data_IF_080472730828
#
_entry.id   IF_080472730828
#
_cell.length_a   1.000
_cell.length_b   1.000
_cell.length_c   1.000
_cell.angle_alpha   90.00
_cell.angle_beta   90.00
_cell.angle_gamma   90.00
#
_symmetry.space_group_name_H-M   'P 1'
#
loop_
_entity.id
_entity.type
_entity.pdbx_description
1 polymer ?
#
# COMPACT_ATOMS: atom_id res chain seq x y z
N UNK A 1 -16.93 14.01 103.01
CA UNK A 1 -17.46 14.63 101.92
C UNK A 1 -16.80 14.77 100.33
N UNK A 2 -17.24 14.52 99.24
CA UNK A 2 -17.01 14.70 98.10
C UNK A 2 -15.70 14.42 97.30
N UNK A 3 -15.60 13.54 96.71
CA UNK A 3 -15.24 13.39 95.22
C UNK A 3 -14.12 13.96 94.32
N UNK A 4 -13.68 13.00 93.97
CA UNK A 4 -12.99 13.37 92.39
C UNK A 4 -12.52 11.62 92.06
N UNK A 5 -13.20 11.12 91.15
CA UNK A 5 -12.89 9.67 89.83
C UNK A 5 -11.82 10.61 88.86
N UNK A 6 -11.06 9.62 89.16
CA UNK A 6 -10.05 9.07 87.35
C UNK A 6 -10.51 8.13 87.22
N UNK A 7 -11.33 7.41 86.71
CA UNK A 7 -11.51 5.92 86.14
C UNK A 7 -10.61 6.07 84.87
N UNK A 8 -9.83 5.18 84.85
CA UNK A 8 -8.61 5.02 83.78
C UNK A 8 -9.31 3.61 82.54
N UNK A 9 -9.67 4.77 81.93
CA UNK A 9 -10.70 3.92 80.34
C UNK A 9 -9.33 3.81 79.71
N UNK A 10 -8.79 3.09 79.56
CA UNK A 10 -7.75 2.90 78.69
C UNK A 10 -8.57 2.22 77.78
N UNK A 11 -9.42 3.34 76.50
CA UNK A 11 -9.85 3.37 75.31
C UNK A 11 -8.72 2.60 74.00
N UNK A 12 -8.28 1.61 74.09
CA UNK A 12 -7.65 1.11 72.68
C UNK A 12 -8.46 1.05 72.22
N UNK A 13 -8.71 2.43 71.15
CA UNK A 13 -8.99 1.85 69.94
C UNK A 13 -7.87 1.95 69.11
N UNK A 14 -8.08 0.12 68.87
CA UNK A 14 -7.18 -0.39 67.96
C UNK A 14 -7.94 0.37 66.38
N UNK A 15 -7.69 1.39 65.96
CA UNK A 15 -7.29 1.83 64.64
C UNK A 15 -7.18 0.66 63.73
N UNK A 16 -8.28 -0.10 63.04
CA UNK A 16 -8.41 -1.29 62.34
C UNK A 16 -7.69 -0.60 61.22
N UNK A 17 -6.47 -0.66 60.87
CA UNK A 17 -5.40 0.05 60.33
C UNK A 17 -6.04 -1.22 58.87
N UNK A 18 -7.32 -0.97 58.10
CA UNK A 18 -7.48 -1.91 57.07
C UNK A 18 -6.37 -2.27 56.31
N UNK A 19 -5.91 -3.41 56.54
CA UNK A 19 -4.35 -3.92 56.35
C UNK A 19 -4.47 -4.24 55.09
N UNK A 20 -3.87 -3.04 53.92
CA UNK A 20 -3.57 -4.00 52.32
C UNK A 20 -3.02 -4.93 52.46
N UNK A 21 -2.67 -5.74 51.50
CA UNK A 21 -1.84 -6.61 51.04
C UNK A 21 -0.32 -5.99 50.94
N UNK A 22 0.94 -6.92 52.01
CA UNK A 22 2.33 -5.82 51.98
C UNK A 22 2.64 -5.75 50.50
N UNK A 23 3.53 -5.20 50.33
CA UNK A 23 4.29 -5.49 48.75
C UNK A 23 5.29 -6.21 48.58
N UNK A 24 5.93 -7.23 49.89
CA UNK A 24 5.93 -8.61 49.86
C UNK A 24 4.99 -10.04 49.61
N UNK A 25 4.58 -9.37 49.95
CA UNK A 25 3.18 -10.18 49.33
C UNK A 25 2.84 -9.94 48.59
N UNK A 26 2.54 -9.03 48.16
CA UNK A 26 2.07 -8.44 46.18
C UNK A 26 3.32 -9.09 45.28
N UNK A 27 4.46 -8.84 45.78
CA UNK A 27 5.60 -9.70 44.92
C UNK A 27 5.36 -11.18 44.92
N UNK A 28 5.75 -11.76 46.11
CA UNK A 28 5.16 -12.71 46.31
C UNK A 28 4.55 -13.76 45.07
N UNK A 29 2.82 -12.89 45.63
CA UNK A 29 1.86 -13.37 44.39
C UNK A 29 1.89 -13.09 43.07
N UNK A 30 2.88 -12.12 42.62
CA UNK A 30 3.38 -12.18 41.15
C UNK A 30 4.33 -12.65 41.19
N UNK A 31 5.06 -13.18 41.49
CA UNK A 31 5.89 -13.84 40.53
C UNK A 31 6.18 -15.32 41.00
N UNK A 32 5.39 -15.49 42.34
CA UNK A 32 5.25 -17.34 42.16
C UNK A 32 6.12 -17.88 42.86
N UNK A 33 6.46 -19.06 41.77
CA UNK A 33 8.00 -19.89 41.99
C UNK A 33 9.22 -19.21 41.68
N UNK A 34 9.00 -17.99 41.37
CA UNK A 34 10.80 -17.46 40.90
C UNK A 34 11.51 -18.05 39.93
N UNK A 35 11.06 -18.68 39.04
CA UNK A 35 11.58 -19.89 38.41
C UNK A 35 11.32 -18.97 37.02
N UNK A 36 12.39 -18.56 36.49
CA UNK A 36 12.73 -17.87 35.13
C UNK A 36 12.88 -16.16 35.88
N UNK A 37 12.52 -15.80 36.79
CA UNK A 37 12.50 -13.95 36.86
C UNK A 37 13.68 -13.52 37.00
N UNK A 38 13.91 -12.52 36.46
CA UNK A 38 15.00 -11.55 36.20
C UNK A 38 15.29 -10.34 37.01
N UNK A 39 13.78 -9.33 36.95
CA UNK A 39 13.69 -8.56 38.26
C UNK A 39 12.20 -8.24 38.21
N UNK A 40 11.87 -7.41 39.23
CA UNK A 40 10.64 -7.17 39.57
C UNK A 40 10.41 -5.75 40.28
N UNK A 41 9.40 -5.06 39.76
CA UNK A 41 9.03 -3.30 40.21
C UNK A 41 7.66 -3.65 40.30
N UNK A 42 7.53 -2.35 41.47
CA UNK A 42 5.93 -1.59 41.41
C UNK A 42 6.19 -0.54 39.92
N UNK A 43 4.67 -0.72 39.46
CA UNK A 43 4.90 0.24 38.24
C UNK A 43 4.32 1.74 39.12
N UNK A 44 4.01 1.82 40.19
CA UNK A 44 3.40 2.77 41.24
C UNK A 44 3.76 3.10 42.37
N UNK A 45 3.76 4.14 43.01
CA UNK A 45 3.74 4.14 44.28
C UNK A 45 3.09 3.17 45.20
N UNK A 46 1.26 3.24 45.05
CA UNK A 46 0.65 2.84 45.76
C UNK A 46 -0.64 2.07 45.04
N UNK A 47 -1.17 1.46 45.63
CA UNK A 47 -2.51 0.37 45.39
C UNK A 47 -3.21 0.90 44.62
N UNK A 48 -4.28 1.06 44.24
CA UNK A 48 -5.65 1.60 43.87
C UNK A 48 -7.26 0.18 44.20
N UNK A 49 -7.70 0.98 45.27
CA UNK A 49 -9.29 0.05 45.56
C UNK A 49 -10.62 0.37 44.40
N UNK A 50 -10.68 -0.97 44.00
CA UNK A 50 -11.78 -0.32 42.67
C UNK A 50 -13.24 -1.44 43.04
N UNK A 51 -14.49 -0.77 42.62
CA UNK A 51 -15.65 -1.80 42.86
C UNK A 51 -15.70 -2.90 41.16
N UNK A 52 -15.44 -4.17 41.52
CA UNK A 52 -15.64 -4.87 40.34
C UNK A 52 -17.40 -5.21 40.36
N UNK A 53 -17.66 -4.69 39.05
CA UNK A 53 -19.36 -4.69 38.93
C UNK A 53 -19.68 -6.13 38.63
N UNK A 54 -18.40 -6.81 37.68
CA UNK A 54 -19.35 -8.61 37.04
C UNK A 54 -19.12 -9.64 38.68
N UNK A 55 -18.47 -9.02 39.49
CA UNK A 55 -17.69 -9.79 40.91
C UNK A 55 -19.33 -9.26 42.16
N UNK A 56 -19.34 -8.19 41.87
CA UNK A 56 -19.96 -7.47 43.28
C UNK A 56 -19.14 -7.53 44.29
N UNK A 57 -18.22 -7.45 44.55
CA UNK A 57 -16.96 -7.47 45.00
C UNK A 57 -16.05 -5.73 45.27
N UNK A 58 -15.57 -5.05 45.81
CA UNK A 58 -14.44 -4.39 46.08
C UNK A 58 -13.22 -4.95 45.19
N UNK A 59 -12.28 -4.52 45.24
CA UNK A 59 -10.97 -5.03 44.57
C UNK A 59 -10.00 -4.47 45.35
N UNK A 60 -8.53 -4.79 45.44
CA UNK A 60 -7.56 -4.02 46.06
C UNK A 60 -6.45 -4.16 44.53
N UNK A 61 -6.12 -3.10 44.19
CA UNK A 61 -5.49 -3.75 42.77
C UNK A 61 -3.90 -3.20 42.99
N UNK A 62 -2.59 -3.62 42.51
CA UNK A 62 -1.49 -3.49 42.18
C UNK A 62 -0.25 -3.46 41.25
N UNK A 63 -0.38 -2.51 40.32
CA UNK A 63 0.64 -2.77 39.12
C UNK A 63 2.36 -3.22 39.49
N UNK A 64 2.40 -3.95 38.64
CA UNK A 64 3.93 -4.60 39.00
C UNK A 64 4.48 -4.53 37.75
N UNK A 65 5.67 -4.68 37.32
CA UNK A 65 6.41 -5.24 35.82
C UNK A 65 7.50 -6.32 36.49
N UNK A 66 7.26 -7.46 35.45
CA UNK A 66 8.23 -8.56 36.07
C UNK A 66 9.22 -9.00 35.09
N UNK A 67 10.02 -8.75 34.73
CA UNK A 67 11.45 -9.43 33.74
C UNK A 67 11.65 -10.59 33.97
N UNK A 68 11.48 -11.39 32.91
CA UNK A 68 11.57 -12.97 32.77
C UNK A 68 12.40 -13.23 31.42
N UNK A 69 13.14 -14.21 31.86
CA UNK A 69 13.73 -15.12 30.11
C UNK A 69 12.59 -15.19 29.42
N UNK A 70 12.77 -14.84 27.78
CA UNK A 70 11.80 -14.99 27.52
C UNK A 70 12.28 -17.08 26.83
N UNK A 71 11.43 -17.40 25.84
CA UNK A 71 11.79 -18.71 25.17
C UNK A 71 12.68 -18.31 24.22
N UNK A 72 13.12 -17.27 23.60
CA UNK A 72 13.98 -16.84 22.67
C UNK A 72 15.68 -16.38 23.63
N UNK A 73 16.76 -17.20 23.18
CA UNK A 73 17.81 -16.61 23.30
C UNK A 73 18.11 -15.50 23.49
N UNK A 74 18.81 -14.64 24.54
CA UNK A 74 19.25 -13.23 24.54
C UNK A 74 18.20 -12.36 24.54
N UNK A 75 16.67 -12.52 24.62
CA UNK A 75 15.68 -11.60 24.89
C UNK A 75 14.93 -11.89 25.78
N UNK A 76 14.54 -10.77 26.69
CA UNK A 76 13.75 -11.10 28.25
C UNK A 76 12.50 -10.61 27.93
N UNK A 77 11.33 -11.16 28.44
CA UNK A 77 10.01 -10.46 28.39
C UNK A 77 9.57 -9.54 29.86
N UNK A 78 9.46 -8.55 29.56
CA UNK A 78 8.92 -7.74 30.91
C UNK A 78 7.08 -7.49 30.78
N UNK A 79 6.81 -8.65 31.86
CA UNK A 79 5.19 -8.29 31.57
C UNK A 79 4.64 -7.53 32.47
N UNK A 80 3.91 -6.48 32.71
CA UNK A 80 3.67 -5.50 33.11
C UNK A 80 1.81 -6.35 33.35
N UNK A 81 1.47 -6.45 34.86
CA UNK A 81 0.65 -7.05 35.29
C UNK A 81 -0.21 -6.30 36.63
N UNK A 82 -1.34 -6.51 36.90
CA UNK A 82 -2.06 -6.40 37.97
C UNK A 82 -1.96 -7.45 39.16
N UNK A 83 -1.62 -7.46 39.95
CA UNK A 83 -1.80 -8.44 41.14
C UNK A 83 -3.38 -7.74 41.98
N UNK A 84 -4.77 -8.25 41.91
CA UNK A 84 -5.60 -7.93 42.23
C UNK A 84 -6.08 -9.25 43.41
N UNK A 85 -6.58 -8.45 44.41
CA UNK A 85 -6.99 -9.06 45.61
C UNK A 85 -8.49 -8.77 45.59
N UNK A 86 -9.40 -9.48 46.44
CA UNK A 86 -10.41 -9.24 46.65
C UNK A 86 -10.56 -9.07 48.20
N UNK A 87 -12.12 -8.24 48.53
CA UNK A 87 -12.62 -8.11 49.94
C UNK A 87 -12.76 -9.22 50.20
N UNK A 88 -12.46 -9.66 51.51
CA UNK A 88 -13.46 -10.48 52.48
C UNK A 88 -14.34 -10.14 53.62
N UNK A 89 -14.59 -8.92 53.65
CA UNK A 89 -15.51 -8.61 55.09
C UNK A 89 -14.09 -8.58 55.99
N UNK A 90 -14.61 -8.41 57.06
CA UNK A 90 -13.41 -7.41 58.36
C UNK A 90 -11.95 -6.54 58.01
N UNK A 91 -12.14 -5.71 56.88
CA UNK A 91 -10.86 -4.91 56.92
C UNK A 91 -10.23 -5.97 56.11
N UNK A 92 -10.27 -7.53 55.78
CA UNK A 92 -9.41 -7.99 54.97
C UNK A 92 -9.31 -8.15 53.21
N UNK A 93 -8.26 -8.26 52.77
CA UNK A 93 -8.28 -8.55 51.41
C UNK A 93 -7.69 -10.16 51.20
N UNK A 94 -7.98 -11.39 50.19
CA UNK A 94 -7.34 -12.26 49.65
C UNK A 94 -6.89 -12.09 48.54
N UNK A 95 -6.13 -12.85 48.00
CA UNK A 95 -5.11 -13.15 46.87
C UNK A 95 -6.29 -14.17 45.81
N UNK A 96 -6.78 -13.15 44.58
CA UNK A 96 -7.42 -13.59 43.22
C UNK A 96 -7.16 -14.10 42.26
N UNK A 97 -6.09 -12.95 41.95
CA UNK A 97 -5.03 -13.02 40.52
C UNK A 97 -4.61 -12.05 40.21
N UNK A 98 -3.58 -12.69 39.29
CA UNK A 98 -2.69 -12.22 38.50
C UNK A 98 -3.45 -11.77 37.04
N UNK A 99 -3.59 -10.19 36.35
CA UNK A 99 -3.66 -9.58 35.09
C UNK A 99 -2.68 -9.25 34.32
N UNK A 100 -2.17 -9.80 33.48
CA UNK A 100 -1.73 -9.56 32.55
C UNK A 100 -2.11 -8.07 31.58
N UNK A 101 -1.62 -7.12 31.90
CA UNK A 101 -1.83 -5.95 31.23
C UNK A 101 -0.88 -5.67 29.64
N UNK A 102 0.45 -6.22 29.97
CA UNK A 102 1.03 -5.91 28.40
C UNK A 102 1.91 -6.45 28.47
N UNK A 103 2.93 -6.92 27.48
CA UNK A 103 3.52 -7.36 27.68
C UNK A 103 5.23 -6.59 26.92
N UNK A 104 6.17 -6.60 26.68
CA UNK A 104 6.84 -6.12 26.33
C UNK A 104 8.86 -6.94 26.23
N UNK A 105 8.71 -6.53 24.70
CA UNK A 105 10.66 -7.10 24.73
C UNK A 105 12.20 -6.55 24.80
N UNK A 106 12.55 -6.85 25.77
CA UNK A 106 13.66 -6.53 25.69
C UNK A 106 14.94 -6.98 25.11
N UNK A 107 16.21 -6.48 24.75
CA UNK A 107 17.10 -7.14 24.00
C UNK A 107 17.44 -7.76 22.84
N UNK A 108 16.53 -7.15 21.39
CA UNK A 108 16.51 -6.88 20.33
C UNK A 108 16.72 -5.69 19.87
N UNK A 109 17.64 -5.32 18.89
CA UNK A 109 18.13 -4.45 18.16
C UNK A 109 17.04 -3.40 17.52
N UNK A 110 16.32 -2.36 17.73
CA UNK A 110 15.72 -1.23 17.16
C UNK A 110 16.02 -1.20 15.77
N UNK A 111 14.88 -1.07 15.10
CA UNK A 111 15.30 -1.18 13.12
C UNK A 111 15.62 0.25 13.30
N UNK A 112 17.07 0.34 11.87
CA UNK A 112 17.19 1.15 11.91
C UNK A 112 16.41 2.03 10.40
N UNK A 113 17.12 3.26 10.33
CA UNK A 113 16.63 4.34 9.23
C UNK A 113 17.03 3.62 7.79
N UNK A 114 17.92 2.99 7.61
CA UNK A 114 17.99 2.64 6.33
C UNK A 114 16.86 1.23 6.21
N UNK A 115 16.78 0.12 6.93
CA UNK A 115 15.90 -0.65 7.14
C UNK A 115 14.24 -0.28 6.73
N UNK A 116 14.31 1.21 7.65
CA UNK A 116 13.14 1.71 7.08
C UNK A 116 12.35 2.55 6.20
N UNK A 117 13.19 2.69 5.48
CA UNK A 117 13.30 3.17 3.90
C UNK A 117 13.30 2.19 3.02
N UNK A 118 14.12 1.50 3.27
CA UNK A 118 14.22 0.31 2.12
C UNK A 118 12.69 -0.14 2.15
N UNK A 119 12.16 -0.42 3.26
CA UNK A 119 10.41 -0.95 3.26
C UNK A 119 9.82 -0.01 2.61
N UNK A 120 9.85 1.25 2.72
CA UNK A 120 8.79 2.54 2.58
C UNK A 120 9.43 2.46 0.80
N UNK A 121 10.32 2.00 0.25
CA UNK A 121 10.47 2.13 -0.92
C UNK A 121 10.32 1.18 -1.99
N UNK A 122 9.81 -0.28 -1.02
CA UNK A 122 9.55 -1.02 -1.00
C UNK A 122 8.08 -1.11 -1.61
N UNK A 123 7.25 -0.53 -0.99
CA UNK A 123 6.10 -0.61 -0.67
C UNK A 123 5.37 0.55 -0.10
N UNK A 124 5.01 2.46 -0.59
CA UNK A 124 5.21 3.30 -0.20
C UNK A 124 3.50 2.89 -0.28
N UNK A 125 2.81 2.80 -1.15
CA UNK A 125 1.07 2.84 -0.12
C UNK A 125 1.27 2.41 0.93
N UNK A 126 1.64 1.40 1.19
CA UNK A 126 1.51 0.56 2.42
C UNK A 126 2.28 1.59 4.01
N UNK A 127 2.70 2.18 3.13
CA UNK A 127 3.54 3.48 4.18
C UNK A 127 2.59 4.38 4.61
N UNK A 128 2.44 5.18 3.24
CA UNK A 128 1.76 7.04 3.30
C UNK A 128 0.11 6.43 3.49
N UNK A 129 -0.67 5.07 3.06
CA UNK A 129 -1.93 4.35 2.90
C UNK A 129 -3.25 5.68 2.51
N UNK A 130 -3.89 5.98 3.17
CA UNK A 130 -4.95 7.27 2.13
C UNK A 130 -4.39 8.41 2.08
N UNK A 131 -3.04 9.19 2.53
CA UNK A 131 -2.31 9.84 1.72
C UNK A 131 -1.35 9.79 0.76
N UNK A 132 -1.15 8.34 0.65
CA UNK A 132 -0.39 8.48 -0.91
C UNK A 132 -0.67 8.94 -2.06
N UNK A 133 -2.18 9.02 -2.38
CA UNK A 133 -2.70 9.36 -3.65
C UNK A 133 -2.48 11.45 -3.35
N UNK A 134 -2.46 11.81 -2.22
CA UNK A 134 -3.34 13.26 -1.48
C UNK A 134 -1.46 13.99 -1.86
N UNK A 135 -0.57 13.17 -0.99
CA UNK A 135 0.68 13.67 -0.96
C UNK A 135 1.46 14.35 -2.18
N UNK A 136 1.23 16.24 -2.48
CA UNK A 136 1.90 16.25 -3.45
C UNK A 136 3.83 16.66 -3.56
N UNK A 137 4.30 16.62 -2.42
CA UNK A 137 5.49 17.00 -2.32
C UNK A 137 5.80 16.37 -1.21
N UNK A 138 7.50 15.63 -0.12
CA UNK A 138 7.69 15.44 0.57
C UNK A 138 8.99 16.78 0.88
N UNK A 139 9.16 17.06 1.63
CA UNK A 139 9.92 18.19 2.23
C UNK A 139 11.35 17.61 2.49
N UNK A 140 11.03 16.55 2.74
CA UNK A 140 12.04 15.40 3.21
C UNK A 140 11.58 13.88 3.56
N UNK A 141 12.38 13.01 3.05
CA UNK A 141 12.28 11.88 3.74
C UNK A 141 11.65 11.57 4.88
N UNK A 142 10.60 10.62 5.24
CA UNK A 142 10.66 10.03 6.85
C UNK A 142 11.55 10.09 7.61
N UNK A 143 11.69 10.42 8.84
CA UNK A 143 12.53 10.58 9.55
C UNK A 143 12.00 9.97 10.88
N UNK A 144 12.72 9.35 11.56
CA UNK A 144 12.45 8.84 13.10
C UNK A 144 11.97 10.39 14.22
N UNK A 145 11.33 10.08 14.69
CA UNK A 145 10.84 11.54 15.68
C UNK A 145 12.11 11.35 16.70
N UNK A 146 12.09 12.89 17.22
CA UNK A 146 13.11 13.00 18.36
C UNK A 146 12.74 12.21 19.36
N UNK A 147 11.60 11.70 19.72
CA UNK A 147 11.41 10.63 20.86
C UNK A 147 10.24 9.58 19.92
N UNK A 148 11.41 8.33 19.75
CA UNK A 148 10.66 7.51 18.51
C UNK A 148 9.67 6.39 19.15
N UNK A 149 10.13 6.46 20.75
CA UNK A 149 9.71 5.27 21.96
C UNK A 149 9.29 3.91 21.27
N UNK A 150 10.24 3.34 20.74
CA UNK A 150 10.43 1.86 20.37
C UNK A 150 9.69 0.81 21.32
N UNK A 151 8.76 0.13 21.09
CA UNK A 151 7.98 -0.73 21.30
C UNK A 151 7.63 -1.88 21.02
N UNK A 152 8.28 -3.09 21.69
CA UNK A 152 8.09 -4.30 21.16
C UNK A 152 7.37 -5.58 21.49
N UNK A 153 6.22 -5.45 20.89
CA UNK A 153 5.09 -6.45 21.06
C UNK A 153 5.47 -7.28 20.84
N UNK A 154 5.84 -8.03 20.22
CA UNK A 154 6.35 -9.12 20.19
C UNK A 154 8.35 -9.07 19.88
N UNK A 155 8.49 -10.82 19.92
CA UNK A 155 10.26 -10.50 19.14
C UNK A 155 10.17 -10.16 17.71
N UNK A 156 8.78 -10.31 17.03
CA UNK A 156 8.69 -10.31 15.49
C UNK A 156 8.22 -9.09 15.30
N UNK A 157 7.71 -8.41 16.09
CA UNK A 157 7.01 -6.86 15.93
C UNK A 157 7.37 -5.50 16.50
N UNK A 158 7.63 -4.71 15.99
CA UNK A 158 8.42 -3.46 16.68
C UNK A 158 7.13 -2.31 16.26
N UNK A 159 6.54 -1.00 17.51
CA UNK A 159 6.15 0.17 17.15
C UNK A 159 6.90 1.10 17.49
N UNK A 160 6.76 1.94 16.42
CA UNK A 160 7.94 3.40 16.95
C UNK A 160 7.21 4.46 16.08
N UNK A 161 7.52 5.50 16.70
CA UNK A 161 7.32 7.41 16.18
C UNK A 161 7.70 7.55 15.03
N UNK A 162 7.29 8.19 13.94
CA UNK A 162 8.06 8.87 12.53
C UNK A 162 7.93 9.93 12.86
N UNK A 163 8.73 11.13 12.10
CA UNK A 163 8.75 12.30 11.40
C UNK A 163 8.09 12.44 10.55
N UNK A 164 7.27 13.14 9.63
CA UNK A 164 7.24 13.67 8.36
C UNK A 164 6.83 15.29 7.99
N UNK A 165 7.21 15.94 7.00
CA UNK A 165 6.45 17.14 6.78
C UNK A 165 6.35 17.22 4.79
N UNK A 166 5.01 17.33 4.95
CA UNK A 166 4.84 16.95 3.51
C UNK A 166 3.46 18.52 3.14
N UNK A 167 3.24 18.11 1.80
CA UNK A 167 2.19 19.21 1.50
C UNK A 167 0.87 18.01 0.63
N UNK A 168 -0.02 17.89 1.14
CA UNK A 168 -1.41 17.28 0.48
C UNK A 168 -2.14 17.94 0.31
N UNK A 169 -3.22 17.52 -0.37
CA UNK A 169 -4.36 17.75 -1.46
C UNK A 169 -5.48 17.80 -0.16
N UNK A 170 -5.98 19.08 0.15
CA UNK A 170 -7.71 18.79 0.75
C UNK A 170 -8.51 19.45 -0.03
N UNK A 171 -9.48 18.09 -0.61
CA UNK A 171 -10.36 18.04 -1.31
C UNK A 171 -11.30 19.13 -1.42
N UNK A 172 -11.21 19.89 -2.65
CA UNK A 172 -12.47 20.98 -2.63
C UNK A 172 -11.79 22.41 -2.26
N UNK A 173 -10.60 22.13 -1.38
CA UNK A 173 -10.36 23.34 -0.61
C UNK A 173 -8.88 24.03 -1.15
N UNK A 174 -7.77 23.16 -1.35
CA UNK A 174 -6.39 23.50 -1.27
C UNK A 174 -5.50 22.52 -1.43
N UNK A 175 -4.14 23.10 -0.80
CA UNK A 175 -3.40 22.55 -0.24
C UNK A 175 -2.41 23.12 0.89
N UNK A 176 -2.23 21.89 1.50
CA UNK A 176 -1.90 22.53 3.18
C UNK A 176 -0.63 21.45 2.85
N UNK A 177 0.16 22.70 3.99
CA UNK A 177 1.67 22.02 4.41
C UNK A 177 1.73 21.52 5.69
N UNK A 178 1.87 20.65 5.93
CA UNK A 178 1.48 19.17 7.53
C UNK A 178 2.90 18.95 8.06
N UNK A 179 3.32 19.20 9.48
CA UNK A 179 4.58 18.44 9.99
C UNK A 179 3.69 17.52 10.64
N UNK A 180 4.18 16.01 10.61
CA UNK A 180 2.58 15.18 11.73
C UNK A 180 3.94 13.98 12.13
N UNK A 181 3.48 13.45 13.24
CA UNK A 181 3.87 11.93 13.45
C UNK A 181 3.33 10.92 13.18
N UNK A 182 3.73 9.88 12.67
CA UNK A 182 3.19 8.36 12.10
C UNK A 182 3.13 7.68 13.41
N UNK A 183 2.66 6.75 13.58
CA UNK A 183 3.06 5.11 14.44
C UNK A 183 3.26 4.08 13.09
N UNK A 184 4.29 3.67 13.54
CA UNK A 184 4.82 2.78 12.50
C UNK A 184 4.69 1.50 13.23
N UNK A 185 4.58 0.60 12.81
CA UNK A 185 4.90 -1.33 12.79
C UNK A 185 5.46 -1.54 11.93
N UNK A 186 6.43 -2.60 11.94
CA UNK A 186 7.22 -3.22 11.27
C UNK A 186 6.57 -4.94 11.71
N UNK A 187 7.08 -5.71 11.06
CA UNK A 187 6.79 -7.16 10.89
C UNK A 187 8.14 -8.33 10.24
N UNK A 188 8.73 -8.93 11.31
CA UNK A 188 9.05 -10.02 10.45
C UNK A 188 8.51 -11.78 10.45
N UNK A 189 9.48 -12.27 9.85
CA UNK A 189 8.85 -14.12 10.45
C UNK A 189 9.81 -14.46 11.66
N UNK A 190 10.83 -14.17 11.81
CA UNK A 190 11.86 -14.67 12.93
C UNK A 190 12.49 -13.86 13.59
N UNK A 191 12.62 -13.38 14.92
CA UNK A 191 13.43 -12.56 15.80
C UNK A 191 14.25 -11.94 15.53
N UNK A 192 15.02 -12.25 14.70
CA UNK A 192 16.15 -12.06 14.13
C UNK A 192 16.48 -11.92 12.44
N UNK A 193 15.70 -11.88 12.21
CA UNK A 193 15.36 -12.36 10.24
C UNK A 193 14.87 -10.82 9.97
N UNK A 194 15.25 -10.49 8.49
CA UNK A 194 15.11 -9.07 7.72
C UNK A 194 13.43 -8.44 8.07
N UNK A 195 13.48 -7.72 8.31
CA UNK A 195 12.22 -7.00 8.11
C UNK A 195 11.23 -7.53 6.43
N UNK A 196 10.08 -7.88 6.74
CA UNK A 196 8.76 -8.12 5.87
C UNK A 196 7.72 -7.25 5.53
N UNK A 197 7.20 -6.29 6.24
CA UNK A 197 6.08 -5.85 5.89
C UNK A 197 6.36 -4.34 7.21
N UNK A 198 5.66 -3.42 6.49
CA UNK A 198 5.79 -2.34 7.46
C UNK A 198 3.52 -2.19 7.51
N UNK A 199 3.34 -0.96 8.50
CA UNK A 199 2.21 -0.37 8.19
C UNK A 199 2.38 0.95 9.49
N UNK A 200 2.11 2.23 8.35
CA UNK A 200 2.02 3.62 8.74
C UNK A 200 0.41 4.22 9.45
N UNK A 201 0.22 4.61 10.46
CA UNK A 201 -1.11 5.31 10.52
C UNK A 201 -0.59 6.74 10.95
N UNK A 202 -1.09 7.75 10.10
CA UNK A 202 -0.75 9.62 10.48
C UNK A 202 -1.33 9.63 12.59
N UNK A 203 -0.82 10.31 13.31
CA UNK A 203 -1.30 9.99 14.59
C UNK A 203 -2.95 10.71 14.57
N UNK A 204 -3.57 10.48 15.35
CA UNK A 204 -5.16 11.02 15.40
C UNK A 204 -4.92 12.20 16.38
N UNK A 205 -3.83 12.27 17.50
CA UNK A 205 -3.49 13.27 18.38
C UNK A 205 -3.22 14.80 17.87
N UNK A 206 -4.37 15.40 18.25
CA UNK A 206 -4.18 17.13 17.22
C UNK A 206 -3.03 17.77 17.39
N UNK A 207 -2.09 17.39 19.02
CA UNK A 207 -1.12 17.85 19.19
C UNK A 207 0.48 17.83 18.94
N UNK A 208 -0.27 16.39 18.04
CA UNK A 208 1.61 15.78 16.89
C UNK A 208 1.27 15.99 15.52
N UNK A 209 0.19 17.12 15.09
CA UNK A 209 -0.26 17.08 13.70
C UNK A 209 0.14 18.89 13.77
N UNK A 210 1.29 19.67 13.37
CA UNK A 210 0.99 21.11 12.91
C UNK A 210 0.78 21.15 11.79
N UNK A 211 -0.33 22.21 11.34
CA UNK A 211 -0.56 22.70 9.86
C UNK A 211 0.74 23.75 10.02
N UNK A 212 1.09 24.27 9.07
CA UNK A 212 2.23 25.20 8.94
C UNK A 212 1.96 25.85 7.83
N UNK A 213 1.21 25.80 6.59
CA UNK A 213 0.44 26.74 5.64
C UNK A 213 -0.46 26.28 5.04
N UNK A 214 -1.81 26.77 4.43
CA UNK A 214 -2.25 26.57 3.65
C UNK A 214 -2.52 27.63 2.51
N UNK A 215 -2.94 27.13 1.44
CA UNK A 215 -3.53 27.85 0.36
C UNK A 215 -4.08 27.35 -0.59
N UNK A 216 -4.84 28.40 -0.93
CA UNK A 216 -6.74 27.66 -1.54
C UNK A 216 -6.47 27.92 -2.83
N UNK A 217 -6.72 26.16 -3.88
CA UNK A 217 -7.09 26.31 -5.08
C UNK A 217 -8.08 26.32 -5.47
N UNK A 218 -8.99 26.54 -6.87
CA UNK A 218 -9.56 26.17 -7.57
C UNK A 218 -9.94 24.36 -7.52
N UNK A 219 -10.63 24.16 -8.15
CA UNK A 219 -11.06 22.45 -8.30
C UNK A 219 -10.21 22.18 -9.97
N UNK A 220 -9.49 23.05 -10.75
CA UNK A 220 -9.28 23.05 -11.81
C UNK A 220 -7.63 23.04 -11.56
N UNK A 221 -7.23 23.98 -10.53
CA UNK A 221 -5.89 23.61 -10.17
C UNK A 221 -5.75 22.97 -8.89
N UNK A 222 -6.29 22.28 -8.61
CA UNK A 222 -6.19 21.06 -7.83
C UNK A 222 -5.69 19.33 -8.74
N UNK A 223 -6.61 19.72 -9.85
CA UNK A 223 -6.68 18.30 -10.62
C UNK A 223 -5.22 18.69 -11.60
N UNK A 224 -4.23 19.80 -11.35
CA UNK A 224 -2.88 19.61 -11.88
C UNK A 224 -1.70 19.18 -10.70
N UNK A 225 -2.33 19.35 -9.08
CA UNK A 225 -1.71 18.41 -8.43
C UNK A 225 -1.60 17.43 -7.95
N UNK A 226 -2.99 16.80 -8.76
CA UNK A 226 -3.19 15.45 -8.48
C UNK A 226 -2.30 14.70 -9.64
N UNK A 227 -1.78 15.41 -10.91
CA UNK A 227 -0.32 14.59 -11.68
C UNK A 227 0.40 15.24 -11.01
N UNK A 228 1.01 15.68 -9.46
CA UNK A 228 2.04 15.47 -9.14
C UNK A 228 2.50 14.94 -7.55
N UNK A 229 1.05 14.17 -7.27
CA UNK A 229 0.81 13.25 -6.26
C UNK A 229 1.73 11.94 -6.23
N UNK A 230 2.28 11.78 -5.07
CA UNK A 230 3.58 10.67 -4.83
C UNK A 230 3.23 9.52 -5.86
N UNK A 231 1.85 8.78 -5.18
CA UNK A 231 1.27 7.77 -6.58
C UNK A 231 1.53 8.25 -7.77
N UNK A 232 1.01 9.40 -8.07
CA UNK A 232 1.56 9.73 -9.41
C UNK A 232 2.47 9.69 -9.88
N UNK A 233 3.46 10.43 -9.37
CA UNK A 233 4.95 10.71 -9.70
C UNK A 233 5.87 9.04 -9.62
N UNK A 234 5.66 8.49 -8.73
CA UNK A 234 6.39 6.49 -8.50
C UNK A 234 5.54 6.06 -9.98
N UNK A 235 4.18 6.27 -9.58
CA UNK A 235 3.44 5.01 -11.16
C UNK A 235 4.36 5.40 -12.13
N UNK A 236 4.51 6.68 -12.42
CA UNK A 236 4.99 7.38 -13.88
C UNK A 236 6.49 7.11 -14.05
N UNK A 237 7.27 7.19 -12.88
CA UNK A 237 8.53 6.93 -13.25
C UNK A 237 8.40 5.45 -13.41
N UNK A 238 8.04 4.43 -12.58
CA UNK A 238 8.30 3.14 -13.26
C UNK A 238 7.35 2.68 -14.57
N UNK A 239 6.72 3.47 -14.88
CA UNK A 239 6.07 3.42 -16.30
C UNK A 239 7.26 4.02 -17.15
N UNK A 240 7.56 5.42 -17.14
CA UNK A 240 9.13 5.34 -18.01
C UNK A 240 9.78 4.01 -17.85
N UNK A 241 10.06 3.62 -16.96
CA UNK A 241 11.41 2.79 -16.79
C UNK A 241 10.96 1.48 -17.64
N UNK A 242 9.54 0.74 -17.66
CA UNK A 242 9.02 -0.45 -17.84
C UNK A 242 8.95 0.12 -19.68
N UNK A 243 8.96 1.04 -19.82
CA UNK A 243 8.28 1.47 -21.01
C UNK A 243 9.59 1.61 -22.14
N UNK A 244 10.80 2.41 -21.64
CA UNK A 244 12.39 2.40 -21.94
C UNK A 244 13.08 1.20 -21.97
N UNK A 245 12.21 -0.28 -21.22
CA UNK A 245 12.72 -1.49 -21.36
C UNK A 245 12.14 -2.27 -22.50
N UNK A 246 10.59 -1.97 -22.84
CA UNK A 246 10.12 -2.38 -23.97
C UNK A 246 10.62 -1.77 -24.79
N UNK A 247 10.73 -0.65 -25.02
CA UNK A 247 11.56 0.22 -26.16
C UNK A 247 12.65 -0.58 -27.04
N UNK A 248 13.67 -0.91 -26.04
CA UNK A 248 14.66 -1.27 -26.32
C UNK A 248 14.46 -3.18 -27.19
N UNK A 249 13.04 -3.62 -27.07
CA UNK A 249 12.48 -4.77 -27.83
C UNK A 249 12.29 -5.14 -29.67
N UNK A 250 11.61 -3.00 -29.46
CA UNK A 250 11.56 -3.10 -31.29
C UNK A 250 12.10 -1.33 -31.07
N UNK A 251 12.06 -1.45 -32.44
CA UNK A 251 11.79 0.36 -32.92
C UNK A 251 10.86 1.10 -33.70
N UNK A 252 10.16 1.46 -33.21
CA UNK A 252 9.17 1.86 -33.99
C UNK A 252 9.74 2.77 -34.85
N UNK A 253 9.25 3.16 -36.34
CA UNK A 253 9.41 4.07 -37.04
C UNK A 253 8.26 5.09 -36.73
N UNK A 254 9.21 6.48 -37.82
CA UNK A 254 8.05 7.67 -38.29
C UNK A 254 7.80 6.83 -38.79
N UNK A 255 5.76 7.21 -39.33
CA UNK A 255 4.78 6.71 -40.11
C UNK A 255 4.27 8.21 -41.27
N UNK A 256 4.54 8.31 -42.16
CA UNK A 256 4.78 9.35 -43.69
C UNK A 256 2.83 9.15 -43.18
N UNK A 257 2.85 8.07 -43.59
CA UNK A 257 0.81 8.08 -43.91
C UNK A 257 0.34 7.06 -43.04
N UNK A 258 -1.09 6.38 -43.33
CA UNK A 258 -1.76 5.38 -42.62
C UNK A 258 -1.53 3.89 -43.20
N UNK A 259 -0.91 4.16 -44.30
CA UNK A 259 -0.83 2.66 -44.80
C UNK A 259 0.83 2.16 -43.90
N UNK A 260 2.00 2.86 -44.21
CA UNK A 260 2.82 2.39 -43.39
C UNK A 260 2.59 2.17 -41.90
N UNK A 261 2.13 2.82 -41.21
CA UNK A 261 1.58 2.30 -39.57
C UNK A 261 0.59 0.90 -39.76
N UNK A 262 -0.07 0.79 -40.35
CA UNK A 262 -0.92 -0.61 -40.75
C UNK A 262 0.14 -1.65 -40.86
N UNK A 263 0.61 -1.00 -41.80
CA UNK A 263 1.62 -2.68 -42.63
C UNK A 263 2.74 -3.25 -41.18
N UNK A 264 3.36 -2.30 -40.44
CA UNK A 264 3.68 -2.52 -38.96
C UNK A 264 2.92 -2.68 -38.19
N UNK A 265 1.82 -2.14 -37.58
CA UNK A 265 1.06 -2.91 -36.68
C UNK A 265 1.05 -4.27 -37.10
N UNK A 266 0.50 -4.65 -38.56
CA UNK A 266 -0.21 -5.57 -38.65
C UNK A 266 0.61 -7.08 -38.88
N UNK A 267 2.50 -6.80 -39.19
CA UNK A 267 3.38 -7.21 -38.83
C UNK A 267 3.43 -7.57 -37.29
N UNK A 268 3.30 -6.89 -36.38
CA UNK A 268 4.02 -6.93 -35.25
C UNK A 268 2.86 -7.74 -34.33
N UNK A 269 1.12 -7.88 -34.73
CA UNK A 269 0.59 -8.57 -34.49
C UNK A 269 0.63 -10.29 -35.01
N UNK A 270 1.09 -10.32 -36.18
CA UNK A 270 1.18 -11.28 -36.95
C UNK A 270 2.66 -12.89 -36.56
N UNK A 271 3.19 -11.43 -36.18
CA UNK A 271 5.42 -11.95 -36.44
C UNK A 271 6.22 -11.22 -35.00
N UNK A 272 5.53 -11.18 -34.26
CA UNK A 272 5.96 -9.80 -32.98
C UNK A 272 5.89 -11.20 -31.82
N UNK A 273 5.49 -10.43 -30.37
CA UNK A 273 5.78 -10.86 -29.41
C UNK A 273 4.75 -10.15 -27.91
N UNK A 274 4.59 -10.83 -27.25
CA UNK A 274 3.63 -9.61 -26.06
C UNK A 274 4.14 -8.27 -25.87
N UNK A 275 5.57 -7.94 -25.33
CA UNK A 275 6.52 -7.29 -25.14
C UNK A 275 6.62 -6.29 -26.65
N UNK A 276 7.00 -6.79 -27.66
CA UNK A 276 7.14 -6.17 -28.74
C UNK A 276 5.55 -5.11 -28.98
N UNK A 277 4.48 -6.26 -28.92
CA UNK A 277 2.84 -5.37 -29.06
C UNK A 277 3.03 -4.33 -28.36
N UNK A 278 3.22 -4.58 -26.40
CA UNK A 278 2.87 -3.27 -25.64
C UNK A 278 4.37 -2.53 -26.34
N UNK A 279 5.46 -2.34 -26.75
CA UNK A 279 6.25 -1.62 -26.71
C UNK A 279 5.61 -0.81 -28.57
N UNK A 280 5.20 -1.03 -29.11
CA UNK A 280 4.72 -0.07 -30.07
C UNK A 280 3.10 0.49 -29.39
N UNK A 281 2.11 0.07 -29.15
CA UNK A 281 1.12 0.26 -28.86
C UNK A 281 1.33 1.62 -27.58
N UNK A 282 2.02 1.63 -26.96
CA UNK A 282 2.91 2.96 -25.85
C UNK A 282 3.35 3.90 -26.59
N UNK A 283 3.56 3.27 -27.70
CA UNK A 283 4.69 4.49 -28.78
C UNK A 283 3.53 5.26 -29.54
N UNK A 284 2.30 4.37 -30.29
CA UNK A 284 1.50 5.18 -30.93
C UNK A 284 -0.17 5.62 -31.05
N UNK A 285 -0.48 5.03 -29.45
CA UNK A 285 -1.42 5.28 -29.04
C UNK A 285 -1.79 6.74 -28.50
N UNK A 286 -3.02 7.61 -28.98
CA UNK A 286 -2.94 8.40 -28.88
C UNK A 286 -3.34 8.79 -27.66
N UNK A 287 -3.14 10.55 -26.54
CA UNK A 287 -2.88 10.85 -25.53
C UNK A 287 -4.22 10.24 -24.92
N UNK A 288 -5.28 10.45 -25.35
CA UNK A 288 -6.82 9.51 -24.83
C UNK A 288 -6.85 8.47 -23.64
N UNK A 289 -5.44 7.60 -24.59
CA UNK A 289 -5.60 6.20 -23.95
C UNK A 289 -4.58 6.28 -22.33
N UNK A 290 -4.12 7.59 -21.86
CA UNK A 290 -3.20 7.62 -21.22
C UNK A 290 -4.14 7.91 -19.72
N UNK A 291 -3.52 7.86 -18.81
CA UNK A 291 -4.10 8.90 -17.40
C UNK A 291 -3.48 10.60 -17.98
N UNK A 292 -4.26 11.22 -17.65
CA UNK A 292 -4.33 12.38 -17.92
C UNK A 292 -2.57 13.16 -17.27
N UNK A 293 -1.96 13.70 -17.83
CA UNK A 293 -0.74 14.27 -17.75
C UNK A 293 0.80 13.20 -17.77
N UNK A 294 0.20 11.99 -18.27
CA UNK A 294 0.92 10.71 -18.38
C UNK A 294 1.31 10.56 -20.01
N UNK A 295 2.34 9.72 -20.22
CA UNK A 295 2.67 9.36 -21.45
C UNK A 295 3.35 7.59 -21.72
N UNK A 296 2.97 6.78 -20.27
CA UNK A 296 3.43 5.90 -20.04
C UNK A 296 2.39 5.18 -19.52
N UNK A 297 1.55 5.42 -18.87
CA UNK A 297 0.78 5.12 -17.68
C UNK A 297 -0.91 5.20 -18.63
N UNK A 298 -1.25 3.60 -19.06
CA UNK A 298 -2.28 3.89 -19.48
C UNK A 298 -3.57 3.84 -18.58
N UNK A 299 -4.85 3.95 -18.62
CA UNK A 299 -6.02 4.35 -17.82
C UNK A 299 -5.64 2.57 -18.07
N UNK A 300 -6.70 2.31 -16.57
CA UNK A 300 -6.82 0.97 -16.18
C UNK A 300 -7.88 -0.07 -16.79
N UNK A 301 -8.68 0.55 -17.71
CA UNK A 301 -9.73 0.11 -18.72
C UNK A 301 -8.48 -0.28 -19.94
N UNK A 302 -7.42 0.99 -20.39
CA UNK A 302 -7.34 0.41 -21.67
C UNK A 302 -5.84 -0.37 -21.64
N UNK A 303 -5.23 -0.57 -20.36
CA UNK A 303 -4.31 -1.49 -19.71
C UNK A 303 -4.90 -2.66 -19.55
N UNK A 304 -5.95 -3.04 -19.43
CA UNK A 304 -7.22 -4.07 -19.15
C UNK A 304 -7.02 -4.89 -20.85
N UNK A 305 -7.35 -3.65 -21.98
CA UNK A 305 -7.85 -3.76 -23.19
C UNK A 305 -6.46 -4.11 -23.78
N UNK A 306 -5.74 -3.85 -23.50
CA UNK A 306 -4.25 -4.43 -24.66
C UNK A 306 -3.91 -5.62 -23.73
N UNK A 307 -4.22 -5.99 -22.70
CA UNK A 307 -3.49 -7.27 -21.84
C UNK A 307 -4.71 -8.37 -22.54
N UNK A 308 -5.63 -8.14 -23.28
CA UNK A 308 -6.66 -8.96 -23.31
C UNK A 308 -6.83 -9.14 -24.94
N UNK A 309 -6.27 -7.95 -25.58
CA UNK A 309 -5.42 -8.11 -26.83
C UNK A 309 -4.17 -8.70 -27.02
N UNK A 310 -3.01 -8.78 -26.39
CA UNK A 310 -2.13 -9.56 -26.36
C UNK A 310 -2.44 -10.61 -26.09
N UNK A 311 -3.47 -11.48 -25.36
CA UNK A 311 -4.07 -12.52 -25.00
C UNK A 311 -4.71 -13.56 -26.25
N UNK A 312 -5.43 -12.58 -26.62
CA UNK A 312 -5.71 -13.04 -28.21
C UNK A 312 -4.88 -13.12 -28.86
N UNK A 313 -3.65 -12.48 -29.35
CA UNK A 313 -3.28 -12.45 -30.30
C UNK A 313 -2.31 -13.40 -30.25
N UNK A 314 -1.54 -13.77 -28.81
CA UNK A 314 -0.44 -14.00 -29.30
C UNK A 314 -0.23 -15.89 -28.38
N UNK A 315 -1.32 -16.06 -27.63
CA UNK A 315 -1.42 -16.71 -26.63
C UNK A 315 -3.29 -17.99 -26.56
N UNK A 316 -3.76 -17.51 -27.30
CA UNK A 316 -4.68 -18.10 -27.45
C UNK A 316 -4.50 -19.52 -28.37
N UNK A 317 -5.59 -20.45 -28.35
CA UNK A 317 -5.86 -21.82 -29.43
C UNK A 317 -5.25 -21.36 -30.67
N UNK A 318 -6.36 -20.24 -31.64
CA UNK A 318 -5.72 -20.41 -32.41
C UNK A 318 -5.42 -18.75 -32.37
N UNK A 319 -4.54 -18.15 -32.94
CA UNK A 319 -3.63 -17.19 -32.73
C UNK A 319 -4.15 -16.45 -33.81
N UNK A 320 -3.72 -14.87 -33.54
CA UNK A 320 -3.92 -13.86 -34.83
C UNK A 320 -3.21 -14.09 -36.16
N UNK A 321 -2.15 -15.07 -36.18
CA UNK A 321 -1.28 -15.21 -37.41
C UNK A 321 -2.03 -15.77 -37.88
N UNK A 322 -2.83 -16.72 -37.75
CA UNK A 322 -3.71 -18.04 -38.11
C UNK A 322 -5.06 -17.47 -38.96
N UNK A 323 -5.37 -16.65 -38.51
CA UNK A 323 -6.97 -15.92 -38.84
C UNK A 323 -5.93 -15.02 -40.20
N UNK A 324 -5.16 -14.15 -39.63
CA UNK A 324 -4.57 -13.08 -40.94
C UNK A 324 -3.51 -13.39 -41.76
N UNK A 325 -3.77 -13.49 -42.96
CA UNK A 325 -2.77 -13.35 -43.76
C UNK A 325 -1.42 -12.40 -43.61
N UNK A 326 -0.53 -12.55 -44.12
CA UNK A 326 0.91 -11.79 -44.32
C UNK A 326 0.83 -10.43 -45.27
N UNK A 327 0.12 -10.68 -46.41
CA UNK A 327 -0.39 -9.72 -47.32
C UNK A 327 -1.67 -10.02 -46.97
N UNK A 328 -2.58 -8.88 -46.02
CA UNK A 328 -3.88 -8.88 -45.64
C UNK A 328 -4.37 -8.20 -46.93
N UNK A 329 -5.69 -8.49 -47.33
CA UNK A 329 -6.99 -7.72 -47.53
C UNK A 329 -7.21 -6.57 -46.46
N UNK A 330 -7.04 -5.52 -47.08
CA UNK A 330 -7.40 -4.38 -46.00
C UNK A 330 -8.47 -3.18 -46.97
N UNK A 331 -8.83 -2.22 -46.01
CA UNK A 331 -9.55 -1.45 -46.79
C UNK A 331 -9.17 -0.05 -45.73
N UNK A 332 -8.81 1.06 -46.48
CA UNK A 332 -8.91 2.34 -45.72
C UNK A 332 -9.91 3.37 -46.32
N UNK A 333 -10.40 3.40 -45.63
CA UNK A 333 -11.92 4.69 -45.21
C UNK A 333 -11.48 6.65 -44.53
N UNK A 334 -11.74 6.82 -45.58
CA UNK A 334 -12.24 8.83 -44.58
C UNK A 334 -12.74 8.52 -44.07
N UNK A 335 -12.82 9.01 -42.60
CA UNK A 335 -13.36 9.10 -41.85
C UNK A 335 -14.09 10.25 -41.85
N UNK A 336 -15.24 10.66 -42.08
CA UNK A 336 -16.22 11.60 -42.21
C UNK A 336 -15.64 12.61 -43.31
N UNK A 337 -15.93 13.65 -43.01
CA UNK A 337 -15.10 15.16 -43.84
C UNK A 337 -13.60 15.05 -43.50
N UNK A 338 -12.98 14.22 -42.69
CA UNK A 338 -11.53 14.56 -42.35
C UNK A 338 -10.46 13.79 -43.04
N UNK A 339 -9.58 14.89 -43.58
CA UNK A 339 -8.78 14.65 -44.82
C UNK A 339 -7.69 13.86 -44.03
N UNK A 340 -7.03 13.50 -43.03
CA UNK A 340 -6.13 13.10 -42.27
C UNK A 340 -6.44 11.58 -41.42
N UNK A 341 -7.83 11.74 -40.60
CA UNK A 341 -8.82 10.74 -40.13
C UNK A 341 -8.89 9.81 -40.75
N UNK A 342 -8.08 8.59 -41.07
CA UNK A 342 -9.00 7.33 -41.47
C UNK A 342 -9.30 6.10 -40.63
N UNK A 343 -10.38 4.90 -40.96
CA UNK A 343 -10.52 4.20 -40.90
C UNK A 343 -9.67 2.61 -41.64
N UNK A 344 -9.11 1.79 -41.02
CA UNK A 344 -8.97 0.36 -41.36
C UNK A 344 -9.17 -0.30 -40.98
N UNK A 345 -9.70 -1.04 -41.90
CA UNK A 345 -10.33 -2.51 -41.91
C UNK A 345 -9.25 -3.69 -42.39
N UNK A 346 -9.07 -4.57 -41.57
CA UNK A 346 -7.53 -5.88 -42.16
C UNK A 346 -9.05 -6.82 -41.68
N UNK A 347 -8.93 -7.75 -42.99
CA UNK A 347 -10.20 -9.15 -43.04
C UNK A 347 -9.34 -10.20 -42.94
N UNK A 348 -9.88 -10.53 -41.85
CA UNK A 348 -9.59 -12.58 -41.78
C UNK A 348 -9.74 -13.37 -42.55
N UNK A 349 -9.11 -14.18 -42.94
CA UNK A 349 -9.76 -15.60 -44.08
C UNK A 349 -10.92 -16.48 -43.42
N UNK A 350 -11.30 -15.54 -41.78
CA UNK A 350 -12.94 -15.95 -41.31
C UNK A 350 -13.56 -15.35 -41.27
N UNK A 351 -14.60 -15.29 -41.78
CA UNK A 351 -15.66 -14.47 -41.54
C UNK A 351 -16.04 -13.75 -40.52
N UNK A 352 -16.48 -12.29 -40.80
CA UNK A 352 -16.85 -12.22 -39.23
C UNK A 352 -16.00 -11.61 -38.07
N UNK A 353 -14.69 -11.90 -38.72
CA UNK A 353 -13.45 -11.40 -37.98
C UNK A 353 -12.48 -10.30 -38.46
N UNK A 354 -12.56 -8.83 -37.83
CA UNK A 354 -11.58 -8.38 -38.50
C UNK A 354 -10.87 -7.34 -37.84
N UNK A 355 -9.92 -7.09 -38.33
CA UNK A 355 -9.05 -6.42 -37.23
C UNK A 355 -9.26 -4.54 -37.65
N UNK A 356 -9.54 -3.63 -36.87
CA UNK A 356 -9.96 -2.56 -36.72
C UNK A 356 -9.16 -1.57 -35.99
N UNK A 357 -9.11 -0.59 -36.81
CA UNK A 357 -7.96 0.52 -36.64
C UNK A 357 -8.33 2.11 -36.87
N UNK A 358 -8.93 2.49 -35.82
CA UNK A 358 -8.91 4.88 -36.68
C UNK A 358 -7.06 4.92 -36.38
N UNK A 359 -6.74 5.99 -37.01
CA UNK A 359 -5.58 6.31 -37.02
C UNK A 359 -5.61 7.84 -37.64
N UNK A 360 -5.09 8.71 -36.98
CA UNK A 360 -5.15 10.35 -37.35
C UNK A 360 -3.98 10.92 -36.96
N UNK A 361 -3.44 12.26 -37.74
CA UNK A 361 -2.24 12.97 -37.11
C UNK A 361 -2.88 13.72 -36.62
N UNK A 362 -2.68 13.66 -35.00
CA UNK A 362 -2.82 14.84 -33.86
C UNK A 362 -1.67 15.33 -33.31
N UNK A 363 -1.74 16.61 -33.02
CA UNK A 363 -0.49 17.67 -32.20
C UNK A 363 -0.04 17.13 -30.75
N UNK A 364 0.97 16.13 -30.96
CA UNK A 364 1.42 15.57 -29.34
C UNK A 364 2.26 16.78 -28.68
N UNK A 365 2.06 18.39 -29.36
CA UNK A 365 2.92 19.36 -28.65
C UNK A 365 3.86 20.17 -29.41
N UNK A 366 4.37 21.14 -28.59
CA UNK A 366 4.76 22.37 -29.36
C UNK A 366 6.53 22.53 -29.08
N UNK A 367 7.31 22.49 -30.11
CA UNK A 367 8.85 23.26 -30.32
C UNK A 367 9.24 24.10 -30.62
N UNK A 368 9.26 25.35 -29.68
CA UNK A 368 9.30 26.69 -30.25
C UNK A 368 8.37 27.55 -30.46
N UNK A 369 7.17 26.92 -29.91
CA UNK A 369 5.90 27.43 -30.78
C UNK A 369 5.41 26.72 -32.09
N UNK A 370 6.05 25.91 -32.48
CA UNK A 370 5.40 25.11 -33.73
C UNK A 370 5.22 23.48 -33.47
N UNK A 371 3.93 23.25 -33.53
CA UNK A 371 2.95 22.15 -33.24
C UNK A 371 3.26 21.02 -34.03
N UNK A 372 4.02 19.98 -33.08
CA UNK A 372 4.30 18.84 -33.61
C UNK A 372 3.56 18.34 -33.75
N UNK A 373 2.97 17.17 -34.78
CA UNK A 373 2.04 16.26 -35.61
C UNK A 373 2.73 15.07 -35.80
N UNK A 374 2.10 13.75 -35.06
CA UNK A 374 2.36 12.43 -35.33
C UNK A 374 1.42 11.85 -35.72
N UNK A 375 1.52 10.67 -36.82
CA UNK A 375 -0.01 9.84 -36.68
C UNK A 375 0.15 9.01 -35.45
N UNK A 376 -1.30 8.83 -34.82
CA UNK A 376 -1.48 7.84 -33.94
C UNK A 376 -2.62 7.24 -33.92
N UNK A 377 -2.85 5.93 -33.34
CA UNK A 377 -3.59 5.67 -32.95
C UNK A 377 -5.32 6.07 -31.88
N UNK A 378 -6.02 6.46 -32.86
CA UNK A 378 -7.56 7.44 -31.97
C UNK A 378 -8.04 5.28 -31.53
N UNK A 379 -8.77 4.58 -32.25
CA UNK A 379 -9.51 3.61 -31.32
C UNK A 379 -8.63 2.29 -31.93
N UNK A 380 -8.67 1.30 -31.43
CA UNK A 380 -7.99 0.15 -31.80
C UNK A 380 -9.46 -1.19 -31.73
N UNK A 381 -9.66 -2.43 -32.54
CA UNK A 381 -10.22 -3.23 -32.07
C UNK A 381 -9.47 -4.13 -32.87
N UNK A 382 -9.09 -5.22 -31.97
CA UNK A 382 -7.50 -6.85 -32.66
C UNK A 382 -9.03 -7.81 -32.65
N UNK A 383 -9.42 -8.51 -33.55
CA UNK A 383 -10.64 -9.43 -33.13
C UNK A 383 -9.38 -10.92 -33.37
N UNK A 384 -9.92 -11.92 -32.64
CA UNK A 384 -9.44 -13.04 -32.84
C UNK A 384 -10.39 -13.76 -32.02
N UNK A 385 -11.48 -15.17 -33.36
CA UNK A 385 -12.27 -15.78 -33.01
C UNK A 385 -11.35 -17.12 -32.13
N UNK A 386 -12.63 -17.41 -31.30
CA UNK A 386 -12.01 -18.57 -30.28
C UNK A 386 -12.88 -19.81 -30.87
N UNK A 387 -14.37 -19.70 -30.85
CA UNK A 387 -15.69 -20.53 -31.20
C UNK A 387 -14.86 -21.92 -32.20
N UNK A 388 -15.79 -22.91 -31.95
CA UNK A 388 -14.87 -23.97 -32.54
C UNK A 388 -14.89 -23.84 -34.19
N UNK A 389 -15.59 -23.49 -34.58
CA UNK A 389 -15.93 -23.64 -35.97
C UNK A 389 -14.96 -22.80 -36.51
N UNK A 390 -14.80 -21.12 -35.91
CA UNK A 390 -13.09 -20.74 -36.48
C UNK A 390 -12.22 -21.81 -36.65
N UNK A 391 -12.20 -22.59 -35.22
CA UNK A 391 -10.75 -23.24 -34.96
C UNK A 391 -10.96 -24.40 -36.18
N UNK A 392 -12.09 -25.23 -35.89
CA UNK A 392 -12.33 -25.99 -37.17
C UNK A 392 -12.03 -25.97 -38.76
N UNK A 393 -12.36 -24.56 -38.91
CA UNK A 393 -11.82 -23.97 -40.19
C UNK A 393 -10.53 -23.57 -40.69
N UNK A 394 -10.16 -23.18 -39.71
CA UNK A 394 -8.54 -22.77 -39.77
C UNK A 394 -8.06 -24.61 -39.97
N UNK A 395 -8.30 -25.64 -39.30
CA UNK A 395 -7.83 -27.02 -38.76
C UNK A 395 -7.97 -27.96 -40.23
N UNK A 396 -9.12 -27.62 -40.98
CA UNK A 396 -9.22 -28.01 -42.15
C UNK A 396 -8.28 -28.05 -43.11
N UNK A 397 -7.61 -27.00 -43.50
CA UNK A 397 -6.32 -26.63 -44.49
C UNK A 397 -4.77 -27.39 -43.94
N UNK A 398 -4.44 -28.21 -44.39
CA UNK A 398 -3.38 -29.18 -44.77
C UNK A 398 -2.56 -28.19 -44.97
N UNK A 399 -2.49 -27.15 -45.63
CA UNK A 399 -1.90 -26.07 -46.47
C UNK A 399 -1.95 -24.85 -46.31
N UNK A 400 -1.03 -23.91 -45.35
CA UNK A 400 -1.83 -22.03 -45.09
C UNK A 400 -2.02 -21.32 -47.02
N UNK A 401 -1.29 -22.02 -47.71
CA UNK A 401 -1.32 -21.36 -49.12
C UNK A 401 -2.76 -21.37 -49.70
N UNK A 402 -3.67 -22.40 -49.41
CA UNK A 402 -5.14 -22.55 -50.31
C UNK A 402 -5.86 -21.39 -49.38
N UNK A 403 -5.49 -20.96 -47.98
CA UNK A 403 -6.56 -19.75 -47.21
C UNK A 403 -5.81 -18.48 -47.55
N UNK A 404 -4.29 -18.18 -47.93
CA UNK A 404 -3.73 -17.14 -47.45
C UNK A 404 -3.19 -17.34 -48.75
N UNK A 405 -3.04 -17.21 -50.46
CA UNK A 405 -2.36 -17.62 -51.54
C UNK A 405 -1.33 -16.88 -51.73
N UNK A 406 -1.27 -15.34 -51.28
CA UNK A 406 -0.29 -14.87 -51.22
C UNK A 406 0.95 -14.72 -50.74
N UNK A 407 0.78 -15.10 -49.02
CA UNK A 407 1.32 -15.74 -47.91
C UNK A 407 2.83 -16.32 -48.61
#
# INVERSE_FOLDING_TARGET
MKSFLFVLLISLFYSLAQAQPSDATIKKDAIGNESGVLSFKFTKSTGTRQWNRSTGNWEYVRGVAVKRKSEYPGINLVVYEDVVYQYTGGGGYSFWKVRVVSNEYEGLPNPTLSDITGLINKDPEKFYGYYYSLITKLWHQPQLADTPGFIWSSPKAVEFRMKMKFDYIVRSKGIETLESIWNVHLYRDEPKGPWKSMFATRSEDGTENQVLDFKAYTPQQLADFEKQTLQFTIAEQKGKQQAADLAKTITVPEFNNADEMLRFLHDVLRNGNPDKLRAVMLQVLAPGFFVEGSKVQLMPTEERNLADVITAVYNNKVKYKDLYCAVPTYKVERWGNSDTRKDITIRSVVDNCNTLFTVDRVNIGYVEGVPVTRLVILSYGIYVRQDQDAINYINSFSDRSKICPND
#
